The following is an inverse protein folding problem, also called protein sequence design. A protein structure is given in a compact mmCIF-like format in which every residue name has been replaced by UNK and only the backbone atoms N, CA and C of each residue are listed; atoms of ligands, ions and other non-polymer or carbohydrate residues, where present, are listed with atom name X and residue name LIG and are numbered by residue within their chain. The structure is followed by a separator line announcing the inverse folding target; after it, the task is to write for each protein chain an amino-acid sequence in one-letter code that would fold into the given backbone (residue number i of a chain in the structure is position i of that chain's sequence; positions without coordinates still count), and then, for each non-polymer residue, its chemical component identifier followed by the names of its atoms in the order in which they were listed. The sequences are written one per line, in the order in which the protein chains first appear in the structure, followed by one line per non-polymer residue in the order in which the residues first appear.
data_IF_020367837626
#
_entry.id   IF_020367837626
#
_cell.length_a   1.000
_cell.length_b   1.000
_cell.length_c   1.000
_cell.angle_alpha   90.00
_cell.angle_beta   90.00
_cell.angle_gamma   90.00
#
_symmetry.space_group_name_H-M   'P 1'
#
loop_
_entity.id
_entity.type
_entity.pdbx_description
1 polymer ?
#
# COMPACT_ATOMS: atom_id res chain seq x y z
N UNK A 1 46.08 -13.72 29.98
CA UNK A 1 45.08 -14.42 29.59
C UNK A 1 44.33 -12.73 29.50
N UNK A 2 44.41 -12.51 27.92
CA UNK A 2 43.13 -11.58 27.97
C UNK A 2 42.23 -12.40 27.32
N UNK A 3 41.29 -12.44 27.65
CA UNK A 3 39.80 -12.99 27.18
C UNK A 3 38.47 -12.02 26.75
N UNK A 4 37.90 -12.31 26.07
CA UNK A 4 37.48 -11.83 24.39
C UNK A 4 36.06 -11.08 24.67
N UNK A 5 36.63 -9.32 24.74
CA UNK A 5 35.24 -8.86 24.94
C UNK A 5 34.64 -8.38 23.69
N UNK A 6 35.67 -8.85 22.21
CA UNK A 6 34.88 -8.58 20.94
C UNK A 6 33.68 -9.91 20.82
N UNK A 7 33.85 -11.14 21.65
CA UNK A 7 32.55 -11.97 21.42
C UNK A 7 31.82 -11.27 22.03
N UNK A 8 31.80 -10.72 23.02
CA UNK A 8 30.49 -10.62 23.86
C UNK A 8 30.19 -9.30 22.74
N UNK A 9 30.54 -8.45 22.57
CA UNK A 9 29.97 -7.37 21.34
C UNK A 9 29.33 -7.60 19.88
N UNK A 10 30.16 -8.83 18.97
CA UNK A 10 29.72 -9.54 18.26
C UNK A 10 28.14 -9.81 18.47
N UNK A 11 28.02 -10.66 19.95
CA UNK A 11 26.77 -11.23 20.15
C UNK A 11 25.31 -10.47 20.62
N UNK A 12 25.70 -9.28 21.00
CA UNK A 12 25.10 -8.10 21.81
C UNK A 12 24.79 -7.04 20.25
N UNK A 13 25.22 -6.97 19.75
CA UNK A 13 25.14 -6.66 18.13
C UNK A 13 24.12 -7.63 17.11
N UNK A 14 24.18 -8.75 17.40
CA UNK A 14 23.42 -9.92 16.77
C UNK A 14 21.95 -9.44 17.82
N UNK A 15 22.28 -9.82 18.60
CA UNK A 15 21.00 -9.52 19.51
C UNK A 15 19.62 -7.88 18.85
N UNK A 16 20.64 -7.11 19.17
CA UNK A 16 19.95 -5.69 18.31
C UNK A 16 19.77 -6.15 17.18
N UNK A 17 19.91 -6.73 16.22
CA UNK A 17 19.09 -7.36 14.71
C UNK A 17 17.75 -7.97 14.81
N UNK A 18 17.56 -8.39 15.66
CA UNK A 18 16.50 -9.59 15.72
C UNK A 18 14.98 -8.49 16.40
N UNK A 19 15.35 -7.34 16.08
CA UNK A 19 13.76 -6.13 16.49
C UNK A 19 13.12 -6.05 15.28
N UNK A 20 11.70 -6.37 15.45
CA UNK A 20 10.98 -6.05 14.62
C UNK A 20 10.33 -7.25 13.15
N UNK A 21 10.01 -8.52 13.74
CA UNK A 21 8.97 -9.18 13.07
C UNK A 21 7.90 -8.48 14.16
N UNK A 22 7.46 -7.21 14.13
CA UNK A 22 6.11 -7.09 14.27
C UNK A 22 5.14 -8.27 13.80
N UNK A 23 4.93 -9.37 14.57
CA UNK A 23 3.79 -10.00 14.01
C UNK A 23 2.50 -9.05 13.51
N UNK A 24 1.86 -9.06 12.08
CA UNK A 24 0.77 -8.26 12.17
C UNK A 24 -0.16 -9.30 12.68
N UNK A 25 -0.81 -8.55 13.18
CA UNK A 25 -2.37 -8.49 14.37
C UNK A 25 -2.93 -8.10 13.50
N UNK A 26 -3.60 -9.69 12.95
CA UNK A 26 -5.27 -10.09 12.36
C UNK A 26 -6.28 -9.43 13.22
N UNK A 27 -6.96 -8.28 12.58
CA UNK A 27 -8.06 -8.23 13.30
C UNK A 27 -9.32 -8.64 13.20
N UNK A 28 -9.62 -9.63 13.69
CA UNK A 28 -11.25 -10.62 13.73
C UNK A 28 -12.19 -9.59 13.87
N UNK A 29 -13.59 -10.30 13.16
CA UNK A 29 -14.74 -9.81 13.01
C UNK A 29 -14.34 -8.23 13.12
N UNK A 30 -14.35 -7.64 11.68
CA UNK A 30 -14.26 -6.39 10.97
C UNK A 30 -15.55 -6.04 11.03
N UNK A 31 -16.68 -7.32 10.53
CA UNK A 31 -18.18 -6.46 10.36
C UNK A 31 -18.79 -6.11 11.70
N UNK A 32 -18.01 -6.92 12.68
CA UNK A 32 -18.78 -5.84 14.25
C UNK A 32 -18.20 -4.86 14.80
N UNK A 33 -17.45 -3.89 14.24
CA UNK A 33 -16.37 -2.93 14.49
C UNK A 33 -17.38 -1.33 13.46
N UNK A 34 -16.73 -0.72 14.35
CA UNK A 34 -17.20 0.70 13.70
C UNK A 34 -16.47 0.59 12.58
N UNK A 35 -16.98 0.59 11.20
CA UNK A 35 -16.48 0.92 10.17
C UNK A 35 -16.82 1.93 9.31
N UNK A 36 -15.71 2.60 8.73
CA UNK A 36 -16.11 3.60 7.42
C UNK A 36 -15.18 2.83 6.51
N UNK A 37 -15.99 2.86 5.44
CA UNK A 37 -16.26 2.07 4.13
C UNK A 37 -15.31 3.52 3.45
N UNK A 38 -14.12 3.14 2.36
CA UNK A 38 -13.05 3.63 1.71
C UNK A 38 -14.09 3.10 0.21
N UNK A 39 -14.29 2.41 -0.31
CA UNK A 39 -14.74 1.72 -1.44
C UNK A 39 -15.50 3.19 -2.34
N UNK A 40 -15.80 2.78 -3.73
CA UNK A 40 -16.10 3.68 -4.74
C UNK A 40 -15.17 3.64 -5.60
N UNK A 41 -15.44 4.76 -6.65
CA UNK A 41 -13.91 5.05 -7.28
C UNK A 41 -12.51 6.29 -6.72
N UNK A 42 -11.44 5.47 -6.85
CA UNK A 42 -10.32 6.05 -6.08
C UNK A 42 -9.69 6.81 -7.86
N UNK A 43 -8.90 7.90 -7.56
CA UNK A 43 -8.10 8.28 -8.47
C UNK A 43 -6.54 6.76 -8.68
N UNK A 44 -6.45 6.66 -10.00
CA UNK A 44 -5.55 6.40 -10.37
C UNK A 44 -4.82 6.71 -11.25
N UNK A 45 -3.25 6.32 -11.14
CA UNK A 45 -1.92 6.49 -12.20
C UNK A 45 -1.24 5.20 -12.56
N UNK A 46 -1.46 4.96 -13.95
CA UNK A 46 -0.42 3.66 -14.51
C UNK A 46 0.97 4.33 -14.14
N UNK A 47 1.43 3.13 -13.73
CA UNK A 47 3.15 3.54 -13.62
C UNK A 47 3.99 2.78 -14.54
N UNK A 48 3.85 2.77 -15.98
CA UNK A 48 4.76 1.91 -16.98
C UNK A 48 6.28 1.69 -16.68
N UNK A 49 6.63 2.90 -15.69
CA UNK A 49 8.23 2.37 -15.65
C UNK A 49 8.62 2.18 -14.42
N UNK A 50 7.81 2.49 -13.56
CA UNK A 50 8.32 2.32 -11.80
C UNK A 50 8.91 2.76 -11.44
N UNK A 51 8.35 4.40 -11.92
CA UNK A 51 9.34 5.92 -11.46
C UNK A 51 8.42 6.30 -10.11
N UNK A 52 7.23 5.88 -9.80
CA UNK A 52 6.20 6.35 -9.00
C UNK A 52 6.66 6.45 -7.62
N UNK A 53 7.34 5.73 -6.98
CA UNK A 53 8.33 5.95 -5.91
C UNK A 53 9.34 7.20 -5.71
N UNK A 54 10.03 6.64 -6.84
CA UNK A 54 11.07 7.68 -7.31
C UNK A 54 11.27 9.21 -7.26
N UNK A 55 9.79 9.23 -8.01
CA UNK A 55 9.64 10.60 -8.21
C UNK A 55 8.47 10.93 -6.99
N UNK A 56 8.27 10.51 -5.95
CA UNK A 56 7.40 10.87 -4.40
C UNK A 56 5.59 10.85 -4.89
N UNK A 57 5.29 10.52 -5.88
CA UNK A 57 4.16 10.65 -6.03
C UNK A 57 3.06 10.63 -5.10
N UNK A 58 3.01 9.89 -3.89
CA UNK A 58 2.40 9.47 -3.10
C UNK A 58 2.55 11.21 -1.99
N UNK A 59 3.33 11.79 -2.25
CA UNK A 59 3.23 13.20 -1.31
C UNK A 59 2.01 13.79 -2.35
N UNK A 60 1.69 13.68 -4.10
CA UNK A 60 0.39 14.45 -4.27
C UNK A 60 1.26 15.97 -4.40
N UNK A 61 1.78 16.18 -4.73
CA UNK A 61 2.81 17.24 -4.92
C UNK A 61 2.01 18.36 -5.86
N UNK A 62 1.78 19.41 -5.84
CA UNK A 62 1.18 20.18 -6.80
C UNK A 62 2.54 21.34 -7.26
N UNK A 63 2.39 21.60 -8.91
CA UNK A 63 3.46 22.58 -9.41
C UNK A 63 3.29 24.02 -8.48
N UNK A 64 4.35 24.58 -7.68
CA UNK A 64 5.11 25.86 -6.85
C UNK A 64 5.46 26.51 -7.78
N UNK A 65 5.51 26.66 -9.34
CA UNK A 65 6.15 27.42 -9.98
C UNK A 65 5.74 27.20 -11.71
N UNK A 66 5.99 28.15 -12.45
CA UNK A 66 5.54 27.79 -14.43
C UNK A 66 6.72 26.73 -14.61
N UNK A 67 7.68 26.50 -13.75
CA UNK A 67 8.60 25.43 -14.48
C UNK A 67 8.98 24.71 -13.69
N UNK A 68 8.34 24.12 -12.40
CA UNK A 68 8.13 22.65 -11.84
C UNK A 68 7.23 21.80 -12.72
N UNK A 69 7.75 20.93 -12.99
CA UNK A 69 7.24 20.00 -13.87
C UNK A 69 6.83 18.66 -13.01
N UNK A 70 5.58 18.00 -12.89
CA UNK A 70 5.11 17.15 -12.15
C UNK A 70 5.08 16.05 -12.90
N UNK A 71 5.29 14.52 -13.58
CA UNK A 71 5.15 13.65 -14.47
C UNK A 71 3.66 12.93 -14.36
N UNK A 72 3.70 13.09 -13.39
CA UNK A 72 2.40 12.36 -12.57
C UNK A 72 1.52 12.86 -11.77
N UNK A 73 0.48 12.99 -11.74
CA UNK A 73 -0.90 14.00 -10.83
C UNK A 73 -1.73 12.73 -10.61
N UNK A 74 -2.88 12.89 -9.46
CA UNK A 74 -3.89 12.20 -9.64
C UNK A 74 -4.93 12.86 -9.76
N UNK A 75 -4.55 14.08 -10.08
CA UNK A 75 -5.92 15.36 -10.55
C UNK A 75 -6.14 14.84 -12.36
N UNK A 76 -7.37 14.89 -12.13
CA UNK A 76 -7.51 14.51 -13.38
C UNK A 76 -7.02 13.63 -14.01
N UNK A 77 -6.54 12.23 -13.75
CA UNK A 77 -6.32 10.77 -13.85
C UNK A 77 -7.34 10.20 -14.08
N UNK A 78 -7.05 9.06 -14.23
CA UNK A 78 -7.66 7.55 -14.54
C UNK A 78 -8.82 7.60 -13.10
N UNK A 79 -9.76 7.23 -13.49
CA UNK A 79 -10.89 6.57 -11.91
C UNK A 79 -10.63 4.65 -12.00
N UNK A 80 -10.38 4.43 -11.13
CA UNK A 80 -10.70 2.92 -11.13
C UNK A 80 -11.85 2.65 -10.29
N UNK A 81 -12.57 1.70 -9.95
CA UNK A 81 -13.56 0.99 -8.88
C UNK A 81 -12.89 0.27 -8.05
N UNK A 82 -13.11 0.38 -6.43
CA UNK A 82 -12.46 -0.15 -5.28
C UNK A 82 -13.97 -0.53 -4.91
N UNK A 83 -13.92 -2.08 -4.53
CA UNK A 83 -12.90 -3.43 -4.92
C UNK A 83 -12.87 -3.54 -6.27
N UNK A 84 -11.85 -3.70 -6.81
CA UNK A 84 -11.79 -4.42 -8.27
C UNK A 84 -10.72 -4.55 -8.69
N UNK A 85 -10.13 -5.66 -9.66
CA UNK A 85 -9.33 -5.62 -10.72
C UNK A 85 -9.19 -4.54 -12.10
N UNK A 86 -7.87 -3.97 -12.04
CA UNK A 86 -8.08 -3.33 -13.08
C UNK A 86 -8.00 -3.60 -14.68
N UNK A 87 -7.55 -4.95 -14.68
CA UNK A 87 -8.14 -5.80 -15.71
C UNK A 87 -9.32 -5.71 -16.71
N UNK A 88 -10.33 -6.25 -15.47
CA UNK A 88 -11.68 -5.90 -15.96
C UNK A 88 -12.00 -4.55 -16.51
N UNK A 89 -11.91 -3.73 -15.57
CA UNK A 89 -12.38 -2.69 -15.84
C UNK A 89 -12.16 -1.34 -17.27
N UNK A 90 -10.64 -1.35 -17.85
CA UNK A 90 -10.30 -0.90 -19.02
C UNK A 90 -9.99 -1.81 -19.99
N UNK A 91 -10.42 -1.68 -21.13
CA UNK A 91 -9.31 -2.75 -21.93
C UNK A 91 -7.89 -2.50 -22.04
N UNK A 92 -7.57 -1.29 -21.78
CA UNK A 92 -6.53 -0.73 -22.15
C UNK A 92 -5.45 -1.41 -20.65
N UNK A 93 -5.85 -1.67 -19.86
CA UNK A 93 -5.18 -2.20 -19.32
C UNK A 93 -5.83 -3.82 -18.72
N UNK A 94 -6.12 -4.56 -19.81
CA UNK A 94 -6.82 -5.71 -19.98
C UNK A 94 -5.35 -6.75 -19.85
N UNK A 95 -4.59 -6.64 -20.05
CA UNK A 95 -3.08 -7.29 -20.27
C UNK A 95 -1.87 -6.52 -18.91
N UNK A 96 -2.27 -5.85 -19.18
CA UNK A 96 -1.37 -4.78 -17.81
C UNK A 96 -0.67 -5.66 -16.69
N UNK A 97 0.75 -6.16 -16.45
CA UNK A 97 1.31 -6.42 -15.47
C UNK A 97 2.17 -5.39 -15.15
N UNK A 98 2.10 -4.98 -13.84
CA UNK A 98 3.06 -3.47 -13.52
C UNK A 98 2.70 -3.21 -12.59
N UNK A 99 3.07 -1.84 -12.06
CA UNK A 99 2.75 -0.87 -10.99
C UNK A 99 0.84 0.00 -11.53
N UNK A 100 0.22 0.08 -10.19
CA UNK A 100 -0.81 0.99 -10.41
C UNK A 100 -0.77 1.83 -9.15
N UNK A 101 -0.76 3.24 -9.30
CA UNK A 101 -0.72 3.57 -7.98
C UNK A 101 -2.19 4.23 -7.62
N UNK A 102 -3.28 3.76 -6.82
CA UNK A 102 -4.79 4.56 -6.17
C UNK A 102 -3.95 5.37 -5.45
N UNK A 103 -5.37 6.28 -5.10
CA UNK A 103 -5.56 7.54 -4.09
C UNK A 103 -6.81 7.77 -3.90
N UNK A 104 -6.85 7.82 -2.81
CA UNK A 104 -8.15 8.45 -2.00
C UNK A 104 -7.99 9.52 -1.02
N UNK A 105 -9.35 10.33 -0.85
CA UNK A 105 -9.10 11.63 0.22
C UNK A 105 -9.98 10.97 0.86
N UNK A 106 -10.04 11.37 2.75
CA UNK A 106 -10.88 10.99 3.26
C UNK A 106 -10.76 11.92 3.86
N UNK A 107 -11.73 11.88 5.25
CA UNK A 107 -11.97 12.45 6.78
C UNK A 107 -12.37 11.27 7.51
N UNK A 108 -11.63 11.46 8.56
CA UNK A 108 -11.53 10.25 9.92
C UNK A 108 -11.95 11.06 10.70
N UNK A 109 -13.51 10.87 11.25
CA UNK A 109 -13.53 11.98 12.73
C UNK A 109 -12.56 11.34 13.96
N UNK A 110 -12.48 12.52 14.58
CA UNK A 110 -11.33 12.21 15.92
C UNK A 110 -12.37 10.92 16.93
N UNK A 111 -11.35 9.68 16.84
CA UNK A 111 -11.68 8.75 17.83
C UNK A 111 -10.65 8.63 19.21
N UNK A 112 -11.03 9.41 19.93
CA UNK A 112 -10.33 9.93 21.42
C UNK A 112 -10.71 8.58 22.26
N UNK A 113 -9.32 7.45 22.46
CA UNK A 113 -9.00 6.46 23.09
C UNK A 113 -9.27 5.07 22.39
N UNK A 114 -9.41 5.33 21.33
CA UNK A 114 -9.85 3.96 20.39
C UNK A 114 -8.58 3.85 19.51
N UNK A 115 -8.19 2.79 19.29
CA UNK A 115 -7.56 1.94 17.83
C UNK A 115 -7.83 2.27 16.84
N UNK A 116 -7.27 2.83 15.47
CA UNK A 116 -7.93 3.09 14.38
C UNK A 116 -6.77 2.19 13.34
N UNK A 117 -7.55 1.56 12.51
CA UNK A 117 -6.96 0.43 11.05
C UNK A 117 -7.53 0.93 9.95
N UNK A 118 -6.39 0.92 8.80
CA UNK A 118 -6.68 0.51 7.58
C UNK A 118 -7.04 -0.69 7.39
N UNK A 119 -8.02 -1.45 6.80
CA UNK A 119 -8.12 -2.81 6.61
C UNK A 119 -8.29 -3.19 5.11
N UNK A 120 -7.63 -3.76 4.64
CA UNK A 120 -7.91 -4.19 2.88
C UNK A 120 -8.43 -5.88 3.07
N UNK A 121 -9.01 -6.04 2.45
CA UNK A 121 -9.40 -7.62 2.42
C UNK A 121 -8.77 -8.75 1.52
N UNK A 122 -8.11 -7.63 0.58
CA UNK A 122 -6.84 -8.24 -0.07
C UNK A 122 -6.42 -7.28 -1.62
N UNK A 123 -5.32 -7.31 -1.91
CA UNK A 123 -4.39 -6.21 -2.85
C UNK A 123 -3.40 -6.91 -3.66
N UNK A 124 -4.03 -7.12 -4.44
CA UNK A 124 -3.13 -8.54 -5.54
C UNK A 124 -2.15 -7.51 -6.66
N UNK A 125 -1.13 -7.59 -6.37
CA UNK A 125 0.02 -8.94 -5.83
C UNK A 125 0.79 -8.40 -4.61
N UNK A 126 1.51 -7.27 -4.83
CA UNK A 126 2.21 -6.95 -3.74
C UNK A 126 1.61 -5.02 -3.47
N UNK A 127 1.58 -4.56 -2.54
CA UNK A 127 1.44 -3.18 -2.26
C UNK A 127 2.38 -2.53 -1.01
N UNK A 128 2.43 -1.18 -1.22
CA UNK A 128 2.84 -0.30 -0.58
C UNK A 128 1.76 0.84 -0.16
N UNK A 129 1.52 1.05 1.09
CA UNK A 129 0.43 1.87 1.59
C UNK A 129 1.54 3.55 2.22
N UNK A 130 0.45 4.36 1.53
CA UNK A 130 0.84 5.81 2.07
C UNK A 130 0.13 6.66 2.77
N UNK A 131 0.46 6.83 4.21
CA UNK A 131 -0.87 7.85 4.44
C UNK A 131 -0.18 9.68 4.72
N UNK A 132 -0.86 10.40 4.01
CA UNK A 132 -0.44 11.66 4.27
C UNK A 132 1.20 12.00 4.22
N UNK A 133 1.41 11.12 2.90
CA UNK A 133 3.10 11.21 2.52
C UNK A 133 3.72 10.62 3.26
N UNK A 134 4.00 9.64 4.41
CA UNK A 134 4.51 8.57 4.76
C UNK A 134 4.26 7.52 4.77
N UNK A 135 5.21 6.08 4.32
CA UNK A 135 5.06 5.19 4.30
C UNK A 135 4.73 4.26 5.50
N UNK A 136 3.36 3.63 5.70
CA UNK A 136 2.87 2.77 6.90
C UNK A 136 3.00 1.81 6.65
N UNK A 137 3.13 0.99 5.70
CA UNK A 137 2.97 -0.24 5.60
C UNK A 137 3.47 -1.11 4.22
N UNK A 138 3.23 -2.35 4.24
CA UNK A 138 3.61 -2.85 2.89
C UNK A 138 2.64 -4.30 2.75
N UNK A 139 2.28 -5.22 2.11
CA UNK A 139 1.71 -6.76 2.09
C UNK A 139 2.06 -7.10 0.72
N UNK A 140 2.69 -8.33 0.49
CA UNK A 140 2.53 -9.37 -0.20
C UNK A 140 1.61 -10.48 -0.34
N UNK A 141 0.98 -10.83 -0.95
CA UNK A 141 -0.34 -11.99 -1.62
C UNK A 141 -1.67 -11.24 -1.73
N UNK A 142 -1.91 -12.01 -2.97
CA UNK A 142 -3.12 -11.38 -3.45
C UNK A 142 -4.47 -12.06 -2.74
N UNK A 143 -4.60 -12.66 -2.25
CA UNK A 143 -5.73 -13.22 -1.51
C UNK A 143 -6.05 -13.03 -0.02
N UNK A 144 -5.04 -12.38 0.71
CA UNK A 144 -5.04 -12.52 2.53
C UNK A 144 -5.59 -11.17 2.66
N UNK A 145 -6.45 -11.10 3.11
CA UNK A 145 -6.35 -9.47 4.41
C UNK A 145 -5.00 -9.20 5.32
N UNK A 146 -5.13 -8.03 5.18
CA UNK A 146 -4.18 -7.38 6.23
C UNK A 146 -4.64 -6.16 6.93
N UNK A 147 -4.15 -5.81 7.72
CA UNK A 147 -4.39 -4.37 8.78
C UNK A 147 -3.06 -4.04 8.71
N UNK A 148 -3.11 -2.42 8.61
CA UNK A 148 -2.28 -1.16 9.36
C UNK A 148 -2.59 -0.60 10.28
N UNK A 149 -1.88 -0.56 11.67
CA UNK A 149 -2.64 0.60 12.42
C UNK A 149 -2.26 2.10 12.06
N UNK A 150 -3.59 3.15 12.41
CA UNK A 150 -3.21 4.44 11.89
C UNK A 150 -3.13 5.23 12.66
N UNK A 151 -3.70 4.86 14.59
CA UNK A 151 -3.08 4.91 15.72
C UNK A 151 -2.58 6.54 15.53
N UNK A 152 -3.44 7.53 15.73
CA UNK A 152 -2.73 8.83 15.96
C UNK A 152 -1.80 9.42 14.55
N UNK A 153 -1.96 8.79 13.29
CA UNK A 153 -1.58 9.45 12.32
C UNK A 153 -2.71 9.93 11.04
N UNK A 154 -3.94 9.76 11.30
CA UNK A 154 -5.13 10.38 11.04
C UNK A 154 -5.11 11.76 10.76
N UNK A 155 -5.84 12.54 10.17
CA UNK A 155 -6.28 13.89 10.37
C UNK A 155 -7.92 14.40 10.79
N UNK A 156 -8.30 14.68 11.34
CA UNK A 156 -10.02 15.03 11.31
C UNK A 156 -10.26 14.98 9.94
N UNK A 157 -9.90 15.90 8.93
CA UNK A 157 -10.13 16.13 7.80
C UNK A 157 -9.02 15.83 6.94
N UNK A 158 -9.48 15.75 5.42
CA UNK A 158 -8.55 15.44 4.10
C UNK A 158 -6.86 15.01 4.19
N UNK A 159 -7.31 13.75 4.66
CA UNK A 159 -6.09 12.49 4.60
C UNK A 159 -6.31 12.24 3.30
N UNK A 160 -4.91 11.90 2.77
CA UNK A 160 -4.59 11.47 1.42
C UNK A 160 -3.82 10.04 2.03
N UNK A 161 -4.55 8.99 1.16
CA UNK A 161 -4.29 7.62 1.09
C UNK A 161 -3.75 7.40 -0.19
N UNK A 162 -2.55 6.76 -0.15
CA UNK A 162 -2.11 6.71 -2.02
C UNK A 162 -1.48 4.55 -1.62
N UNK A 163 -1.69 4.02 -2.33
CA UNK A 163 -1.52 2.71 -2.54
C UNK A 163 -0.69 2.49 -3.41
N UNK A 164 0.60 2.02 -3.61
CA UNK A 164 1.03 1.48 -4.94
C UNK A 164 0.82 0.10 -4.79
N UNK A 165 0.62 -0.51 -5.83
CA UNK A 165 -0.09 -1.75 -6.07
C UNK A 165 0.51 -2.44 -7.26
N UNK A 166 1.47 -3.70 -7.40
CA UNK A 166 2.33 -4.20 -8.66
C UNK A 166 1.75 -5.51 -9.19
N UNK A 167 1.33 -6.15 -9.86
CA UNK A 167 0.29 -7.33 -9.64
C UNK A 167 1.59 -8.15 -10.73
N UNK A 168 2.76 -7.71 -11.14
CA UNK A 168 4.03 -8.37 -11.72
C UNK A 168 3.86 -9.62 -11.01
N UNK A 169 3.99 -10.84 -12.05
CA UNK A 169 4.33 -12.67 -11.65
C UNK A 169 5.98 -12.14 -11.61
N UNK A 170 6.15 -12.91 -10.56
CA UNK A 170 7.71 -13.76 -10.42
C UNK A 170 7.58 -15.17 -9.89
N UNK A 171 8.59 -15.52 -9.88
CA UNK A 171 9.26 -17.08 -9.78
C UNK A 171 8.67 -17.72 -8.76
N UNK A 172 8.76 -16.84 -7.60
CA UNK A 172 7.91 -17.31 -6.24
C UNK A 172 6.73 -16.84 -5.52
N UNK A 173 5.89 -16.72 -6.41
CA UNK A 173 4.49 -15.87 -6.56
C UNK A 173 3.60 -16.71 -6.48
N UNK A 174 2.14 -16.86 -6.33
CA UNK A 174 1.14 -17.34 -6.53
C UNK A 174 0.27 -16.17 -7.06
N UNK A 175 -0.26 -16.67 -8.51
CA UNK A 175 0.28 -17.06 -9.17
C UNK A 175 1.77 -17.22 -9.91
N UNK A 176 2.35 -18.25 -9.85
CA UNK A 176 3.99 -18.07 -10.61
C UNK A 176 3.94 -17.92 -11.95
N UNK A 177 4.93 -17.65 -12.83
CA UNK A 177 5.36 -17.42 -14.17
C UNK A 177 4.94 -18.32 -15.18
N UNK A 178 4.91 -19.84 -14.37
CA UNK A 178 5.18 -20.74 -15.18
C UNK A 178 3.57 -21.21 -14.66
N UNK A 179 2.39 -20.53 -14.56
CA UNK A 179 1.01 -21.20 -14.43
C UNK A 179 0.57 -20.09 -15.37
N UNK A 180 -0.41 -20.71 -16.20
CA UNK A 180 -1.20 -20.00 -17.65
C UNK A 180 -2.61 -19.31 -17.33
N UNK A 181 -2.76 -18.55 -15.75
CA UNK A 181 -4.08 -17.78 -15.46
C UNK A 181 -2.99 -16.96 -15.51
N UNK A 182 -3.79 -15.99 -15.37
CA UNK A 182 -3.78 -14.06 -15.74
C UNK A 182 -3.61 -13.78 -14.04
N UNK A 183 -2.60 -12.89 -13.73
CA UNK A 183 -2.67 -12.25 -12.02
C UNK A 183 -3.26 -10.96 -12.28
N UNK A 184 -4.74 -11.12 -12.03
CA UNK A 184 -5.32 -9.59 -11.86
C UNK A 184 -4.93 -8.84 -10.72
N UNK A 185 -5.07 -7.46 -11.01
CA UNK A 185 -4.17 -6.80 -10.06
C UNK A 185 -4.85 -5.56 -9.89
N UNK A 186 -5.07 -5.30 -8.26
CA UNK A 186 -5.34 -4.22 -7.92
C UNK A 186 -6.40 -3.90 -6.46
N UNK A 187 -6.71 -3.13 -5.84
CA UNK A 187 -7.36 -3.53 -4.28
C UNK A 187 -8.96 -4.33 -4.51
N UNK A 188 -8.65 -5.80 -4.63
CA UNK A 188 -9.64 -6.42 -5.01
C UNK A 188 -11.08 -7.02 -3.83
N UNK A 189 -10.64 -6.35 -2.49
CA UNK A 189 -11.76 -6.85 -2.12
C UNK A 189 -11.65 -5.62 -0.36
N UNK A 190 -12.97 -5.49 0.15
CA UNK A 190 -13.04 -4.63 1.01
C UNK A 190 -11.93 -4.65 1.88
#
# INVERSE_FOLDING_TARGET
MKTPIKFILSFALLLLAAADIAAQELITNVCGRDVQSLNGKWDAIVDLYDQGRKNKIYLNRKPEGKTDFYEYSFDNGLRLDVPSDWNCQMPELKYYEGTVWYARRFDAPEQTGRRQFLHFGAVSYRCRVYLNGEEIGAHEGGFTPFEIEVTGCLKPEGNFLAVEVNNTRITDAIPAMAFGWWNYGGITRD
#
